data_IF_619736871405
#
_entry.id   IF_619736871405
#
_cell.length_a   1.000
_cell.length_b   1.000
_cell.length_c   1.000
_cell.angle_alpha   90.00
_cell.angle_beta   90.00
_cell.angle_gamma   90.00
#
_symmetry.space_group_name_H-M   'P 1'
#
loop_
_entity.id
_entity.type
_entity.pdbx_description
1 polymer ?
#
# COMPACT_ATOMS: atom_id res chain seq x y z
N UNK A 1 -1.53 13.65 -14.69
CA UNK A 1 -0.43 13.32 -13.63
C UNK A 1 -0.15 13.94 -12.55
N UNK A 2 -0.02 15.53 -12.43
CA UNK A 2 0.14 16.59 -11.53
C UNK A 2 -1.10 16.61 -10.46
N UNK A 3 -2.08 16.54 -11.35
CA UNK A 3 -3.62 16.76 -10.50
C UNK A 3 -3.16 15.28 -9.51
N UNK A 4 -3.23 14.15 -10.16
CA UNK A 4 -2.96 13.04 -8.83
C UNK A 4 -2.12 13.04 -8.03
N UNK A 5 -1.21 13.68 -8.09
CA UNK A 5 -0.08 13.73 -7.08
C UNK A 5 -0.34 14.79 -6.21
N UNK A 6 -1.64 15.70 -6.86
CA UNK A 6 -1.80 16.35 -5.11
C UNK A 6 -2.73 15.85 -4.62
N UNK A 7 -3.64 14.86 -5.33
CA UNK A 7 -4.91 14.28 -4.25
C UNK A 7 -3.84 12.77 -3.70
N UNK A 8 -2.74 12.52 -4.27
CA UNK A 8 -2.45 11.11 -3.34
C UNK A 8 -1.59 11.49 -2.22
N UNK A 9 -1.96 10.97 -1.18
CA UNK A 9 -1.35 10.95 0.27
C UNK A 9 0.01 10.28 0.60
N UNK A 10 1.08 10.50 0.65
CA UNK A 10 2.41 10.04 0.34
C UNK A 10 2.27 10.10 1.94
N UNK A 11 1.60 10.07 2.72
CA UNK A 11 1.44 10.21 4.49
C UNK A 11 1.41 8.44 4.65
N UNK A 12 0.46 8.00 3.29
CA UNK A 12 0.05 6.98 3.93
C UNK A 12 0.79 5.39 3.58
N UNK A 13 1.87 6.07 3.08
CA UNK A 13 2.90 4.93 2.37
C UNK A 13 3.57 4.11 3.11
N UNK A 14 3.89 2.88 3.26
CA UNK A 14 4.91 2.20 4.54
C UNK A 14 5.75 2.66 4.17
N UNK A 15 6.90 3.23 3.73
CA UNK A 15 7.48 4.33 4.15
C UNK A 15 7.68 5.58 4.30
N UNK A 16 6.54 5.91 4.62
CA UNK A 16 6.43 7.62 4.81
C UNK A 16 6.87 7.93 5.89
N UNK A 17 7.47 9.23 6.64
CA UNK A 17 8.05 9.46 7.71
C UNK A 17 6.37 10.20 8.73
N UNK A 18 5.62 9.92 8.41
CA UNK A 18 4.33 10.13 8.95
C UNK A 18 3.63 8.48 9.43
N UNK A 19 3.96 7.71 9.04
CA UNK A 19 3.84 5.91 9.76
C UNK A 19 5.25 6.01 10.78
N UNK A 20 5.89 7.34 10.97
CA UNK A 20 6.94 6.72 12.27
C UNK A 20 6.28 7.14 13.09
N UNK A 21 6.59 6.40 14.57
CA UNK A 21 7.56 5.19 14.96
C UNK A 21 6.81 4.15 14.62
N UNK A 22 6.51 3.65 13.37
CA UNK A 22 5.91 2.53 13.20
C UNK A 22 7.24 1.50 13.17
N UNK A 23 7.72 1.21 14.19
CA UNK A 23 9.18 0.65 14.29
C UNK A 23 8.49 -1.10 13.46
N UNK A 24 8.64 -1.09 12.43
CA UNK A 24 9.09 -2.46 11.45
C UNK A 24 9.29 -3.83 12.75
N UNK A 25 8.77 -4.87 12.90
CA UNK A 25 9.54 -5.58 13.68
C UNK A 25 10.69 -6.29 13.58
N UNK A 26 11.13 -6.30 15.59
CA UNK A 26 12.33 -6.11 15.46
C UNK A 26 13.14 -7.57 14.94
N UNK A 27 14.38 -7.41 14.70
CA UNK A 27 14.43 -8.87 14.04
C UNK A 27 14.88 -9.95 14.95
N UNK A 28 14.37 -11.13 14.11
CA UNK A 28 14.05 -12.32 15.42
C UNK A 28 13.06 -12.30 15.61
N UNK A 29 12.30 -11.17 15.83
CA UNK A 29 10.88 -11.34 16.46
C UNK A 29 9.10 -11.63 15.43
N UNK A 30 8.75 -12.32 15.90
CA UNK A 30 7.24 -12.54 14.76
C UNK A 30 7.41 -13.36 13.92
N UNK A 31 8.58 -14.35 13.73
CA UNK A 31 9.07 -14.64 12.39
C UNK A 31 8.08 -15.63 11.41
N UNK A 32 7.55 -16.63 12.37
CA UNK A 32 7.08 -17.56 12.34
C UNK A 32 5.74 -17.18 11.66
N UNK A 33 4.76 -15.66 12.18
CA UNK A 33 3.57 -15.50 11.76
C UNK A 33 4.18 -14.96 9.93
N UNK A 34 5.55 -13.88 10.13
CA UNK A 34 5.27 -13.46 8.90
C UNK A 34 6.17 -14.10 7.67
N UNK A 35 6.42 -15.39 8.09
CA UNK A 35 6.54 -16.61 7.43
C UNK A 35 5.54 -17.22 6.80
N UNK A 36 4.39 -17.39 7.83
CA UNK A 36 2.79 -17.75 7.44
C UNK A 36 2.44 -16.88 6.36
N UNK A 37 2.72 -15.29 6.59
CA UNK A 37 1.49 -14.03 5.88
C UNK A 37 2.46 -14.44 4.48
N UNK A 38 3.81 -14.29 4.06
CA UNK A 38 4.72 -14.60 2.71
C UNK A 38 4.05 -16.07 1.86
N UNK A 39 4.28 -17.09 3.02
CA UNK A 39 3.67 -18.14 2.33
C UNK A 39 2.01 -18.41 1.66
N UNK A 40 1.56 -17.67 2.76
CA UNK A 40 -0.09 -16.95 2.03
C UNK A 40 -0.10 -16.51 0.74
N UNK A 41 0.94 -15.33 0.62
CA UNK A 41 0.52 -14.10 -0.45
C UNK A 41 1.53 -14.51 -1.57
N UNK A 42 2.21 -16.18 -1.45
CA UNK A 42 2.89 -16.87 -2.78
C UNK A 42 1.72 -17.34 -3.81
N UNK A 43 0.75 -17.76 -2.73
CA UNK A 43 -0.60 -18.03 -3.78
C UNK A 43 -1.05 -17.78 -4.65
N UNK A 44 -0.93 -17.94 -5.60
CA UNK A 44 -1.29 -16.64 -6.94
C UNK A 44 -2.64 -16.93 -6.95
N UNK A 45 -3.14 -18.16 -6.64
CA UNK A 45 -4.75 -18.66 -6.89
C UNK A 45 -5.94 -17.80 -6.42
N UNK A 46 -6.04 -17.13 -5.59
CA UNK A 46 -6.69 -16.71 -4.82
C UNK A 46 -6.63 -15.29 -4.22
N UNK A 47 -7.87 -14.81 -4.41
CA UNK A 47 -8.10 -13.26 -3.76
C UNK A 47 -7.65 -13.67 -2.23
N UNK A 48 -6.59 -12.39 -1.88
CA UNK A 48 -6.20 -13.25 -0.12
C UNK A 48 -6.70 -11.66 0.96
N UNK A 49 -7.25 -12.00 1.69
CA UNK A 49 -7.48 -11.10 2.80
C UNK A 49 -7.48 -11.62 4.05
N UNK A 50 -6.30 -10.90 4.69
CA UNK A 50 -5.14 -11.17 6.08
C UNK A 50 -5.79 -10.32 7.19
N UNK A 51 -7.13 -11.02 8.03
CA UNK A 51 -7.12 -10.18 9.08
C UNK A 51 -5.96 -10.83 10.52
N UNK A 52 -5.28 -9.46 10.78
CA UNK A 52 -4.79 -9.84 11.33
C UNK A 52 -5.22 -9.12 12.57
N UNK A 53 -5.42 -9.78 13.82
CA UNK A 53 -6.13 -9.80 15.26
C UNK A 53 -5.12 -10.36 16.37
N UNK A 54 -5.33 -9.38 18.25
CA UNK A 54 -4.55 -9.54 18.48
C UNK A 54 -4.84 -8.30 19.67
N UNK A 55 -4.22 -8.50 20.48
CA UNK A 55 -4.45 -7.54 21.85
C UNK A 55 -3.96 -6.09 21.60
N UNK A 56 -4.11 -5.11 21.95
CA UNK A 56 -3.40 -3.63 21.67
C UNK A 56 -2.18 -3.70 22.37
N UNK A 57 -1.11 -3.41 21.46
CA UNK A 57 0.17 -3.18 21.64
C UNK A 57 1.11 -3.97 21.61
N UNK A 58 0.96 -4.98 20.81
CA UNK A 58 1.28 -6.57 20.35
C UNK A 58 1.99 -6.48 18.89
N UNK A 59 2.25 -4.68 18.26
CA UNK A 59 2.68 -4.14 17.51
C UNK A 59 2.18 -5.01 16.19
N UNK A 60 0.63 -5.61 15.97
CA UNK A 60 0.27 -5.61 14.84
C UNK A 60 0.57 -5.34 13.53
N UNK A 61 0.55 -3.68 13.72
CA UNK A 61 0.81 -2.69 12.74
C UNK A 61 2.38 -2.85 11.96
N UNK A 62 3.01 -3.28 13.26
CA UNK A 62 4.88 -3.51 12.84
C UNK A 62 4.74 -4.86 11.82
N UNK A 63 3.93 -5.91 11.95
CA UNK A 63 4.18 -6.84 10.73
C UNK A 63 3.78 -6.00 9.76
N UNK A 64 2.83 -5.67 9.46
CA UNK A 64 1.89 -5.32 8.03
C UNK A 64 3.01 -4.11 7.79
N UNK A 65 4.28 -3.13 8.07
CA UNK A 65 5.29 -2.51 7.49
C UNK A 65 6.48 -3.40 7.31
N UNK A 66 6.73 -4.34 7.82
CA UNK A 66 7.53 -5.77 7.76
C UNK A 66 7.26 -6.29 6.40
N UNK A 67 5.96 -7.00 6.35
CA UNK A 67 5.70 -7.62 5.20
C UNK A 67 5.54 -6.68 3.85
N UNK A 68 5.42 -5.11 3.75
CA UNK A 68 5.27 -4.39 3.17
C UNK A 68 6.90 -4.02 2.41
N UNK A 69 7.74 -3.92 3.76
CA UNK A 69 9.36 -3.82 3.37
C UNK A 69 9.56 -5.04 2.48
N UNK A 70 9.55 -6.23 2.90
CA UNK A 70 9.76 -7.29 2.29
C UNK A 70 9.56 -7.42 0.79
N UNK A 71 7.95 -7.08 0.64
CA UNK A 71 7.34 -7.33 -0.76
C UNK A 71 7.69 -6.13 -1.93
N UNK A 72 8.42 -5.27 -1.17
CA UNK A 72 8.97 -4.29 -2.19
C UNK A 72 10.37 -4.45 -2.93
N UNK A 73 10.72 -5.52 -1.98
CA UNK A 73 11.91 -5.72 -2.55
C UNK A 73 13.29 -5.20 -2.30
N UNK A 74 13.50 -4.29 -1.23
CA UNK A 74 15.21 -3.41 -1.06
C UNK A 74 15.86 -4.08 0.24
N UNK A 75 15.61 -5.56 0.37
CA UNK A 75 16.44 -6.34 0.63
C UNK A 75 17.14 -7.82 0.62
N UNK A 76 18.29 -7.94 -0.27
CA UNK A 76 18.53 -8.96 -0.81
C UNK A 76 18.95 -10.00 0.42
N UNK A 77 17.95 -10.97 0.53
CA UNK A 77 18.97 -12.33 1.25
C UNK A 77 19.23 -13.33 -0.16
N UNK A 78 20.57 -13.61 -0.20
CA UNK A 78 21.15 -14.13 -1.34
C UNK A 78 20.21 -15.34 -2.39
N UNK A 79 19.14 -15.91 -1.79
CA UNK A 79 18.54 -16.90 -2.54
C UNK A 79 17.68 -16.64 -3.24
N UNK A 80 16.59 -16.10 -3.29
CA UNK A 80 15.48 -15.54 -4.56
C UNK A 80 14.96 -14.66 -5.53
N UNK A 81 14.83 -14.83 -6.78
CA UNK A 81 14.87 -14.00 -7.85
C UNK A 81 13.99 -12.67 -7.26
N UNK A 82 14.24 -11.47 -7.40
CA UNK A 82 13.83 -10.27 -6.73
C UNK A 82 12.54 -9.94 -7.67
N UNK A 83 11.24 -10.46 -7.81
CA UNK A 83 10.38 -9.91 -8.37
C UNK A 83 9.72 -8.56 -7.10
N UNK A 84 9.53 -7.47 -7.44
CA UNK A 84 8.87 -6.38 -7.02
C UNK A 84 7.19 -6.82 -6.73
N UNK A 85 7.00 -7.50 -5.76
CA UNK A 85 5.82 -7.88 -5.40
C UNK A 85 4.35 -7.06 -4.88
N UNK A 86 5.23 -5.73 -4.94
CA UNK A 86 4.27 -5.10 -4.12
C UNK A 86 4.18 -3.65 -4.62
N UNK A 87 2.86 -3.36 -5.55
CA UNK A 87 2.03 -1.93 -6.06
C UNK A 87 2.61 -1.08 -5.84
N UNK A 88 1.71 -1.11 -4.55
CA UNK A 88 1.83 0.08 -3.37
C UNK A 88 0.85 -0.30 -2.02
N UNK A 89 1.12 0.73 -1.59
CA UNK A 89 0.75 0.90 0.12
C UNK A 89 -0.17 1.88 0.21
N UNK A 90 -1.46 1.24 1.31
CA UNK A 90 -2.14 2.94 1.63
C UNK A 90 -2.38 2.08 3.68
N UNK A 91 -1.78 3.12 4.47
CA UNK A 91 -1.66 2.91 5.87
C UNK A 91 -3.01 3.45 6.08
N UNK A 92 -4.10 3.31 6.86
CA UNK A 92 -4.73 3.70 8.02
C UNK A 92 -4.42 4.58 8.65
N UNK A 93 -4.35 5.87 9.28
CA UNK A 93 -4.39 6.02 10.82
C UNK A 93 -5.09 6.87 10.80
N UNK A 94 -5.69 7.01 12.05
CA UNK A 94 -6.36 8.23 12.95
C UNK A 94 -5.92 9.32 13.37
N UNK A 95 -4.61 9.56 13.00
CA UNK A 95 -3.61 10.30 13.58
C UNK A 95 -3.80 11.69 12.45
N UNK A 96 -3.75 11.30 11.26
CA UNK A 96 -3.71 12.06 10.03
C UNK A 96 -5.31 12.26 9.18
N UNK A 97 -5.76 13.35 9.20
CA UNK A 97 -7.13 13.21 8.36
C UNK A 97 -7.27 12.93 6.85
N UNK A 98 -6.24 12.78 6.41
CA UNK A 98 -6.42 12.58 5.01
C UNK A 98 -6.11 10.56 5.22
N UNK A 99 -5.37 10.11 5.81
CA UNK A 99 -5.00 8.75 6.10
C UNK A 99 -6.13 7.89 6.70
N UNK A 100 -7.14 9.08 7.11
CA UNK A 100 -8.66 8.18 7.52
C UNK A 100 -9.93 8.09 6.83
N UNK A 101 -9.32 8.87 5.65
CA UNK A 101 -10.74 8.94 4.67
C UNK A 101 -10.15 8.36 3.16
N UNK A 102 -11.24 7.27 3.32
CA UNK A 102 -11.11 6.21 2.17
C UNK A 102 -11.43 6.51 1.14
N UNK A 103 -11.39 8.01 0.76
CA UNK A 103 -11.79 8.68 -0.58
C UNK A 103 -10.38 8.55 -1.10
N UNK A 104 -8.62 8.46 -0.33
CA UNK A 104 -7.95 8.98 -0.79
C UNK A 104 -7.61 7.46 -1.02
N UNK A 105 -7.72 6.44 -0.96
CA UNK A 105 -7.17 5.37 -1.22
C UNK A 105 -6.73 4.93 -2.75
N UNK A 106 -7.79 5.05 -3.22
CA UNK A 106 -7.61 4.47 -4.83
C UNK A 106 -6.91 5.40 -5.91
N UNK A 107 -6.50 7.15 -5.49
CA UNK A 107 -5.69 7.89 -6.05
C UNK A 107 -4.42 7.95 -5.66
N UNK A 108 -4.08 7.38 -4.38
CA UNK A 108 -3.11 7.07 -3.97
C UNK A 108 -2.37 5.62 -4.36
N UNK A 109 -2.90 4.63 -4.53
CA UNK A 109 -2.39 3.68 -5.01
C UNK A 109 -2.26 3.92 -6.50
N UNK A 110 -3.32 4.15 -7.25
CA UNK A 110 -3.34 4.73 -8.73
C UNK A 110 -1.79 5.62 -9.09
N UNK A 111 -1.35 6.49 -7.84
CA UNK A 111 -0.29 7.68 -8.20
C UNK A 111 0.77 6.49 -7.88
N UNK A 112 0.67 5.59 -6.82
CA UNK A 112 2.33 4.45 -6.91
C UNK A 112 2.41 3.84 -8.05
N UNK A 113 1.37 2.80 -8.44
CA UNK A 113 1.27 2.02 -9.36
C UNK A 113 1.75 2.81 -10.90
N UNK A 114 1.17 4.36 -10.93
CA UNK A 114 1.84 4.56 -12.01
C UNK A 114 3.32 4.91 -12.06
N UNK A 115 4.01 5.19 -11.12
CA UNK A 115 5.06 5.58 -10.56
C UNK A 115 6.16 4.40 -10.64
N UNK A 116 5.84 3.05 -10.50
CA UNK A 116 6.40 2.04 -10.62
C UNK A 116 6.59 1.65 -12.07
N UNK A 117 5.14 1.27 -12.75
CA UNK A 117 5.23 1.67 -14.11
C UNK A 117 4.68 2.03 -15.61
N UNK A 118 5.48 2.07 -16.12
CA UNK A 118 5.38 3.24 -17.06
C UNK A 118 3.95 3.73 -18.15
N UNK A 119 3.59 2.14 -18.36
CA UNK A 119 2.64 1.38 -19.37
C UNK A 119 1.40 2.42 -18.65
N UNK A 120 1.12 1.84 -16.60
CA UNK A 120 0.25 2.64 -16.12
C UNK A 120 -0.57 4.23 -16.47
N UNK A 121 1.02 4.51 -16.41
CA UNK A 121 1.30 5.93 -16.45
C UNK A 121 0.55 6.88 -17.14
N UNK A 122 0.46 6.19 -18.59
CA UNK A 122 -0.20 6.93 -19.63
C UNK A 122 -1.63 6.25 -19.92
N UNK A 123 -1.89 5.36 -19.27
CA UNK A 123 -3.42 4.78 -19.47
C UNK A 123 -3.97 5.85 -18.30
N UNK A 124 -3.30 6.20 -17.43
CA UNK A 124 -3.85 7.00 -16.26
C UNK A 124 -4.29 8.23 -16.73
N UNK A 125 -3.15 8.97 -17.13
CA UNK A 125 -2.79 10.13 -17.86
C UNK A 125 -4.12 10.44 -18.52
N UNK A 126 -4.70 9.18 -19.63
CA UNK A 126 -5.61 9.39 -20.56
C UNK A 126 -7.14 9.64 -19.66
N UNK A 127 -7.24 8.08 -19.01
CA UNK A 127 -8.35 8.76 -17.75
C UNK A 127 -8.64 9.60 -17.46
N UNK A 128 -7.84 10.23 -16.33
CA UNK A 128 -7.94 11.14 -15.80
C UNK A 128 -7.95 12.67 -16.90
N UNK A 129 -7.41 12.80 -18.24
CA UNK A 129 -7.94 13.54 -18.94
C UNK A 129 -9.54 13.78 -19.50
N UNK A 130 -9.87 12.48 -19.36
CA UNK A 130 -11.28 12.52 -19.87
C UNK A 130 -12.42 12.60 -18.96
N UNK A 131 -11.91 12.27 -18.06
CA UNK A 131 -13.06 12.45 -16.85
C UNK A 131 -11.99 13.01 -15.31
N UNK A 132 -11.67 14.46 -15.51
CA UNK A 132 -11.18 14.74 -14.45
C UNK A 132 -12.13 14.23 -12.86
N UNK A 133 -13.47 14.39 -12.74
CA UNK A 133 -14.51 14.00 -11.67
C UNK A 133 -13.87 12.81 -10.85
N UNK A 134 -13.36 11.64 -11.31
CA UNK A 134 -12.61 10.76 -10.34
C UNK A 134 -11.37 10.73 -9.45
N UNK A 135 -11.16 12.22 -9.38
CA UNK A 135 -10.19 12.88 -8.60
C UNK A 135 -10.87 13.62 -7.30
N UNK A 136 -12.24 13.69 -7.58
CA UNK A 136 -12.91 14.32 -7.40
C UNK A 136 -13.36 13.53 -5.43
N UNK A 137 -13.03 14.11 -4.36
CA UNK A 137 -13.01 12.98 -3.17
C UNK A 137 -14.64 12.85 -2.91
N UNK A 138 -15.30 13.98 -3.19
CA UNK A 138 -16.72 13.94 -3.44
C UNK A 138 -17.26 12.61 -3.88
N UNK A 139 -16.88 12.36 -4.95
CA UNK A 139 -17.47 10.98 -5.49
C UNK A 139 -17.51 9.66 -5.10
N UNK A 140 -19.02 8.99 -5.14
CA UNK A 140 -18.59 7.72 -3.76
C UNK A 140 -17.42 7.17 -4.50
N UNK A 141 -16.85 6.02 -3.81
CA UNK A 141 -15.79 5.54 -4.23
C UNK A 141 -16.18 4.18 -4.85
N UNK A 142 -17.32 3.64 -5.10
CA UNK A 142 -17.72 2.74 -6.00
C UNK A 142 -17.52 3.57 -7.65
N UNK A 143 -17.95 4.25 -7.54
CA UNK A 143 -17.85 5.12 -9.10
C UNK A 143 -16.21 5.47 -9.69
N UNK A 144 -15.76 5.52 -8.37
CA UNK A 144 -13.91 5.65 -8.79
C UNK A 144 -13.02 4.07 -9.19
N UNK A 145 -14.22 2.99 -9.03
CA UNK A 145 -13.45 1.85 -9.47
C UNK A 145 -14.38 1.35 -11.03
N UNK A 146 -15.22 1.92 -11.42
CA UNK A 146 -15.97 1.34 -12.67
C UNK A 146 -15.35 2.22 -13.94
#
# INVERSE_FOLDING_TARGET
>A
WMKLSQVAVQGAQYNSHECQPHLKCLEGTQVDLLKYIHGFLDDRKRNQLIWLHGTAGVRKSAVAFTIAERMKGLKVTEETNVEMRLAGTFFFSHKHTKCCTAGYLFATLAYQLANNFPSIQQDMNRVIHNNPALLDLDMPLYDQME
#
